data_IF_108421913650
#
_entry.id   IF_108421913650
#
_cell.length_a   1.000
_cell.length_b   1.000
_cell.length_c   1.000
_cell.angle_alpha   90.00
_cell.angle_beta   90.00
_cell.angle_gamma   90.00
#
_symmetry.space_group_name_H-M   'P 1'
#
loop_
_entity.id
_entity.type
_entity.pdbx_description
1 polymer ?
#
# COMPACT_ATOMS: atom_id res chain seq x y z
N UNK A 1 -41.35 21.29 24.82
CA UNK A 1 -40.08 20.07 24.78
C UNK A 1 -40.52 19.33 23.61
N UNK A 2 -39.40 19.36 22.68
CA UNK A 2 -39.78 18.54 21.84
C UNK A 2 -38.58 16.76 21.79
N UNK A 3 -39.15 16.04 22.46
CA UNK A 3 -38.28 14.78 22.77
C UNK A 3 -37.99 14.00 21.10
N UNK A 4 -36.66 14.22 20.81
CA UNK A 4 -36.62 12.83 19.91
C UNK A 4 -36.14 11.39 20.39
N UNK A 5 -36.46 10.75 19.71
CA UNK A 5 -35.81 9.08 20.57
C UNK A 5 -35.31 8.62 19.18
N UNK A 6 -34.27 8.27 19.36
CA UNK A 6 -33.25 7.77 18.40
C UNK A 6 -33.23 6.14 18.65
N UNK A 7 -33.38 5.61 17.89
CA UNK A 7 -33.41 3.82 17.92
C UNK A 7 -32.33 3.22 17.23
N UNK A 8 -31.73 2.52 17.63
CA UNK A 8 -30.28 2.20 17.13
C UNK A 8 -30.47 0.91 17.03
N UNK A 9 -30.18 -0.03 16.25
CA UNK A 9 -29.90 -1.26 15.60
C UNK A 9 -28.17 -1.23 15.41
N UNK A 10 -27.59 -2.19 16.62
CA UNK A 10 -26.45 -2.67 15.92
C UNK A 10 -25.97 -3.53 15.18
N UNK A 11 -24.60 -3.14 14.16
CA UNK A 11 -24.39 -4.28 12.76
C UNK A 11 -23.16 -4.28 12.81
N UNK A 12 -22.63 -6.04 12.31
CA UNK A 12 -21.31 -6.91 12.55
C UNK A 12 -20.57 -5.50 11.58
N UNK A 13 -19.47 -4.91 12.42
CA UNK A 13 -18.62 -3.99 11.58
C UNK A 13 -17.36 -4.98 11.07
N UNK A 14 -17.30 -6.32 11.36
CA UNK A 14 -16.24 -6.81 10.68
C UNK A 14 -16.89 -7.74 9.58
N UNK A 15 -15.47 -8.03 8.65
CA UNK A 15 -15.93 -8.08 7.25
C UNK A 15 -14.77 -9.35 7.15
N UNK A 16 -14.40 -10.56 6.56
CA UNK A 16 -14.02 -11.17 6.54
C UNK A 16 -14.18 -11.75 4.07
N UNK A 17 -12.87 -11.84 4.43
CA UNK A 17 -12.79 -11.94 2.43
C UNK A 17 -12.11 -13.43 2.12
N UNK A 18 -12.48 -14.04 1.42
CA UNK A 18 -11.69 -15.47 0.83
C UNK A 18 -11.19 -15.13 -0.93
N UNK A 19 -10.35 -15.60 -1.29
CA UNK A 19 -10.16 -15.54 -2.67
C UNK A 19 -9.32 -16.54 -3.11
N UNK A 20 -9.64 -16.87 -4.11
CA UNK A 20 -8.33 -17.54 -5.37
C UNK A 20 -8.49 -17.51 -7.02
N UNK A 21 -7.16 -17.28 -7.41
CA UNK A 21 -6.92 -17.07 -8.67
C UNK A 21 -6.11 -18.01 -9.27
N UNK A 22 -6.24 -18.16 -10.74
CA UNK A 22 -5.26 -18.80 -11.70
C UNK A 22 -4.79 -17.80 -12.27
N UNK A 23 -3.42 -17.55 -12.98
CA UNK A 23 -2.95 -16.33 -13.90
C UNK A 23 -2.01 -17.12 -14.50
N UNK A 24 -1.39 -16.48 -15.42
CA UNK A 24 0.18 -16.74 -16.20
C UNK A 24 1.56 -17.03 -15.33
N UNK A 25 1.17 -16.71 -13.78
CA UNK A 25 2.47 -16.59 -12.68
C UNK A 25 1.87 -17.68 -11.84
N UNK A 26 0.94 -18.92 -12.03
CA UNK A 26 0.32 -19.91 -11.29
C UNK A 26 -0.97 -19.44 -10.36
N UNK A 27 -0.99 -20.25 -9.80
CA UNK A 27 -1.94 -20.32 -8.71
C UNK A 27 -1.94 -19.61 -7.48
N UNK A 28 -2.78 -18.46 -6.93
CA UNK A 28 -2.96 -17.80 -5.77
C UNK A 28 -4.66 -18.25 -4.90
N UNK A 29 -3.61 -18.57 -3.63
CA UNK A 29 -5.30 -18.03 -2.43
C UNK A 29 -4.81 -16.97 -1.46
N UNK A 30 -6.02 -16.38 -0.96
CA UNK A 30 -6.00 -15.23 -0.46
C UNK A 30 -6.91 -14.79 0.63
N UNK A 31 -6.86 -14.35 1.38
CA UNK A 31 -7.66 -14.04 2.48
C UNK A 31 -7.64 -12.68 3.52
N UNK A 32 -8.90 -12.32 3.98
CA UNK A 32 -8.68 -10.87 4.79
C UNK A 32 -9.60 -11.03 5.70
N UNK A 33 -9.56 -10.46 6.87
CA UNK A 33 -10.48 -9.84 8.01
C UNK A 33 -9.82 -8.09 8.10
N UNK A 34 -11.11 -7.23 7.73
CA UNK A 34 -11.46 -6.53 8.21
C UNK A 34 -12.29 -6.41 9.24
N UNK A 35 -11.93 -5.67 10.28
CA UNK A 35 -12.79 -4.74 11.28
C UNK A 35 -12.85 -3.23 11.24
N UNK A 36 -14.27 -2.32 11.07
CA UNK A 36 -14.12 -1.26 10.93
C UNK A 36 -14.55 -0.08 11.96
N UNK A 37 -14.78 -0.87 13.51
CA UNK A 37 -15.10 -0.45 14.74
C UNK A 37 -14.50 -1.12 15.94
N UNK A 38 -13.15 -1.50 15.94
CA UNK A 38 -12.54 -2.26 16.81
C UNK A 38 -13.19 -1.95 18.08
N UNK A 39 -13.37 -2.71 19.07
CA UNK A 39 -13.37 -2.16 20.27
C UNK A 39 -14.23 -0.63 20.55
N UNK A 40 -15.39 -0.26 19.52
CA UNK A 40 -16.24 0.34 19.69
C UNK A 40 -16.11 1.73 19.51
N UNK A 41 -14.44 1.95 19.27
CA UNK A 41 -14.15 3.08 19.10
C UNK A 41 -13.32 3.80 17.49
N UNK A 42 -13.99 3.07 16.48
CA UNK A 42 -13.76 3.87 15.25
C UNK A 42 -12.73 3.32 14.97
N UNK A 43 -11.69 2.60 15.41
CA UNK A 43 -10.54 1.97 15.44
C UNK A 43 -10.75 0.91 13.75
N UNK A 44 -9.78 1.13 12.87
CA UNK A 44 -9.83 0.27 11.96
C UNK A 44 -8.76 -0.92 11.74
N UNK A 45 -9.03 -1.83 11.79
CA UNK A 45 -7.83 -3.16 11.79
C UNK A 45 -8.36 -3.72 10.21
N UNK A 46 -7.28 -4.06 9.65
CA UNK A 46 -6.82 -4.75 8.48
C UNK A 46 -6.22 -5.74 8.06
N UNK A 47 -6.16 -6.85 8.06
CA UNK A 47 -4.99 -8.48 7.90
C UNK A 47 -5.39 -8.96 6.42
N UNK A 48 -4.17 -8.58 6.41
CA UNK A 48 -4.27 -9.34 4.31
C UNK A 48 -3.65 -10.79 4.27
N UNK A 49 -3.52 -11.92 4.00
CA UNK A 49 -2.35 -12.85 3.64
C UNK A 49 -2.63 -13.69 2.11
N UNK A 50 -2.03 -13.03 1.20
CA UNK A 50 -1.91 -14.02 0.03
C UNK A 50 -1.03 -14.76 0.36
N UNK A 51 -1.13 -15.84 -0.23
CA UNK A 51 0.02 -16.88 -1.00
C UNK A 51 0.21 -17.69 -1.96
N UNK A 52 0.61 -17.36 -3.14
CA UNK A 52 0.91 -18.25 -4.22
C UNK A 52 2.03 -19.24 -4.69
N UNK A 53 2.03 -19.64 -5.87
CA UNK A 53 2.91 -20.82 -6.28
C UNK A 53 4.44 -19.83 -5.72
N UNK A 54 5.49 -19.33 -6.32
CA UNK A 54 6.55 -18.33 -5.41
C UNK A 54 6.26 -17.23 -4.64
N UNK A 55 5.46 -16.78 -4.28
CA UNK A 55 5.28 -15.95 -3.22
C UNK A 55 4.03 -16.12 -2.04
N UNK A 56 4.62 -14.91 -1.01
CA UNK A 56 4.10 -15.34 0.48
C UNK A 56 3.99 -14.04 1.12
N UNK A 57 2.97 -13.06 0.61
CA UNK A 57 2.36 -11.57 1.60
C UNK A 57 1.57 -11.59 2.42
N UNK A 58 2.19 -10.94 3.35
CA UNK A 58 0.80 -10.70 4.67
C UNK A 58 0.85 -9.44 5.39
N UNK A 59 0.02 -8.98 5.52
CA UNK A 59 0.04 -7.28 5.63
C UNK A 59 -1.16 -6.97 6.53
N UNK A 60 -0.45 -6.37 7.89
CA UNK A 60 -1.79 -5.48 8.60
C UNK A 60 -1.27 -4.25 8.84
N UNK A 61 -2.50 -3.73 9.07
CA UNK A 61 -3.26 -2.29 9.04
C UNK A 61 -3.90 -2.11 10.26
N UNK A 62 -3.14 -0.83 10.98
CA UNK A 62 -4.20 -0.04 12.09
C UNK A 62 -4.21 1.42 11.87
N UNK A 63 -5.68 1.42 11.63
CA UNK A 63 -6.42 2.65 11.69
C UNK A 63 -7.00 3.53 12.75
N UNK A 64 -6.18 4.56 13.65
CA UNK A 64 -7.18 5.70 13.95
C UNK A 64 -7.61 7.03 13.36
N UNK A 65 -8.55 6.37 13.32
CA UNK A 65 -9.40 8.19 12.51
C UNK A 65 -9.02 8.96 13.95
N UNK A 66 -9.72 10.08 13.45
CA UNK A 66 -9.60 11.63 14.29
C UNK A 66 -8.81 11.34 15.48
N UNK A 67 -7.40 11.35 15.63
CA UNK A 67 -6.45 10.98 16.51
C UNK A 67 -6.25 12.72 16.77
N UNK A 68 -6.01 12.90 18.04
CA UNK A 68 -5.43 13.76 19.13
C UNK A 68 -7.27 15.45 18.80
N UNK A 69 -6.49 16.32 18.35
CA UNK A 69 -7.13 17.58 18.08
C UNK A 69 -7.17 17.39 17.03
N UNK A 70 -8.44 17.56 16.44
CA UNK A 70 -8.70 17.20 14.58
C UNK A 70 -9.19 16.33 13.78
N UNK A 71 -9.50 16.42 12.52
CA UNK A 71 -9.74 15.01 11.72
C UNK A 71 -8.39 14.35 11.20
N UNK A 72 -7.46 14.01 12.28
CA UNK A 72 -5.88 13.72 11.74
C UNK A 72 -6.17 12.00 11.77
N UNK A 73 -5.76 11.31 10.76
CA UNK A 73 -5.79 10.05 10.55
C UNK A 73 -4.25 9.61 11.30
N UNK A 74 -4.02 8.84 12.12
CA UNK A 74 -3.19 7.27 12.67
C UNK A 74 -2.92 6.58 12.28
N UNK A 75 -2.14 6.09 11.35
CA UNK A 75 -2.14 4.51 10.99
C UNK A 75 -0.47 3.77 10.86
N UNK A 76 -0.48 3.30 11.40
CA UNK A 76 0.61 2.31 11.20
C UNK A 76 0.36 0.54 10.53
N UNK A 77 1.17 0.20 9.80
CA UNK A 77 1.25 -1.34 8.96
C UNK A 77 2.55 -1.96 9.42
N UNK A 78 2.48 -3.19 9.39
CA UNK A 78 3.28 -4.27 9.45
C UNK A 78 3.01 -5.11 8.07
N UNK A 79 4.20 -5.52 7.39
CA UNK A 79 3.93 -6.43 6.15
C UNK A 79 5.08 -7.08 6.21
N UNK A 80 4.93 -8.17 5.89
CA UNK A 80 5.68 -9.14 5.25
C UNK A 80 5.66 -10.01 4.26
N UNK A 81 6.85 -10.23 2.94
CA UNK A 81 6.65 -10.71 1.98
C UNK A 81 7.83 -11.88 1.47
N UNK A 82 7.89 -12.79 1.11
CA UNK A 82 8.68 -13.71 0.71
C UNK A 82 8.16 -13.89 -0.74
N UNK A 83 9.33 -14.29 -1.90
CA UNK A 83 9.30 -14.07 -3.05
C UNK A 83 10.67 -15.02 -3.56
N UNK A 84 9.93 -16.42 -3.74
CA UNK A 84 10.85 -17.68 -3.93
C UNK A 84 10.85 -17.90 -5.76
N UNK A 85 11.93 -16.88 -6.44
CA UNK A 85 12.43 -17.33 -7.68
C UNK A 85 13.29 -17.93 -8.00
N UNK A 86 14.00 -18.55 -7.07
CA UNK A 86 14.90 -19.52 -6.92
C UNK A 86 15.37 -20.55 -8.43
N UNK A 87 13.87 -21.69 -8.91
CA UNK A 87 14.63 -22.23 -9.59
C UNK A 87 14.01 -21.43 -11.49
N UNK A 88 13.73 -20.59 -11.19
CA UNK A 88 13.23 -19.41 -12.31
C UNK A 88 14.60 -18.63 -12.73
N UNK A 89 14.82 -17.73 -11.65
CA UNK A 89 15.71 -16.52 -11.97
C UNK A 89 16.96 -16.64 -10.95
N UNK A 90 16.72 -17.59 -10.14
CA UNK A 90 17.93 -18.00 -8.98
C UNK A 90 18.00 -17.04 -8.01
N UNK A 91 16.98 -16.72 -7.34
CA UNK A 91 17.07 -15.67 -6.31
C UNK A 91 15.48 -15.64 -5.44
N UNK A 92 15.84 -15.51 -4.32
CA UNK A 92 15.18 -15.72 -2.98
C UNK A 92 14.98 -13.97 -2.31
N UNK A 93 13.79 -13.59 -2.64
CA UNK A 93 13.45 -12.64 -1.47
C UNK A 93 12.66 -12.24 -0.36
N UNK A 94 13.29 -11.81 0.94
CA UNK A 94 12.18 -11.50 2.00
C UNK A 94 12.24 -10.20 2.42
N UNK A 95 11.13 -9.62 2.65
CA UNK A 95 11.57 -8.66 3.36
C UNK A 95 10.38 -8.49 4.63
N UNK A 96 10.67 -7.53 5.58
CA UNK A 96 9.67 -7.53 6.56
C UNK A 96 9.68 -5.43 6.39
N UNK A 97 9.05 -5.00 6.33
CA UNK A 97 8.24 -3.68 6.79
C UNK A 97 7.29 -3.06 7.64
N UNK A 98 7.87 -1.70 8.08
CA UNK A 98 7.36 -1.24 9.41
C UNK A 98 6.70 -0.46 9.10
N UNK A 99 5.40 0.65 9.32
CA UNK A 99 5.25 1.88 8.50
C UNK A 99 4.37 2.44 9.99
N UNK A 100 4.67 3.94 10.36
CA UNK A 100 4.03 4.59 11.19
C UNK A 100 3.82 5.86 10.47
N UNK A 101 2.65 7.13 10.54
CA UNK A 101 1.96 7.85 9.69
C UNK A 101 0.89 8.59 10.06
N UNK A 102 0.93 9.96 9.82
CA UNK A 102 -0.63 10.58 10.18
C UNK A 102 -0.77 11.00 9.05
N UNK A 103 -2.19 10.89 8.71
CA UNK A 103 -3.38 11.97 7.45
C UNK A 103 -4.22 12.55 7.94
N UNK A 104 -3.88 14.38 7.17
CA UNK A 104 -5.06 15.18 7.40
C UNK A 104 -5.40 15.79 6.29
N UNK A 105 -6.17 16.65 6.60
CA UNK A 105 -6.68 17.82 5.25
C UNK A 105 -5.80 18.52 5.35
N UNK A 106 -4.68 19.43 5.03
CA UNK A 106 -4.30 20.44 4.09
C UNK A 106 -5.14 21.53 4.39
N UNK A 107 -5.78 21.19 3.17
CA UNK A 107 -6.56 22.79 2.23
C UNK A 107 -7.65 21.74 1.85
N UNK A 108 -8.42 22.43 1.90
CA UNK A 108 -9.79 21.49 1.25
C UNK A 108 -9.46 20.84 0.28
N UNK A 109 -10.22 19.78 0.20
CA UNK A 109 -9.74 18.12 -0.76
C UNK A 109 -8.45 17.82 -1.12
N UNK A 110 -7.48 18.19 -0.15
CA UNK A 110 -6.26 17.87 -0.36
C UNK A 110 -5.93 17.50 0.81
N UNK A 111 -5.10 16.08 1.08
CA UNK A 111 -4.85 15.57 2.15
C UNK A 111 -3.51 15.52 1.99
N UNK A 112 -2.60 15.45 2.40
CA UNK A 112 -1.16 14.78 3.52
C UNK A 112 -1.11 14.29 4.28
N UNK A 113 -0.11 13.26 3.54
CA UNK A 113 -0.51 12.00 4.49
C UNK A 113 2.01 11.40 5.02
N UNK A 114 2.26 12.53 5.36
CA UNK A 114 3.66 11.66 5.75
C UNK A 114 3.86 10.41 6.44
N UNK A 115 4.92 9.97 6.80
CA UNK A 115 5.00 8.36 6.68
C UNK A 115 6.34 8.21 6.69
N UNK A 116 6.47 7.30 8.20
CA UNK A 116 8.27 6.97 8.43
C UNK A 116 8.14 5.32 8.00
N UNK A 117 8.79 5.01 7.18
CA UNK A 117 8.97 3.19 6.55
C UNK A 117 10.22 3.10 6.67
N UNK A 118 10.61 1.99 7.63
CA UNK A 118 11.24 0.82 7.99
C UNK A 118 11.31 -0.66 7.33
N UNK A 119 12.11 -0.53 6.72
CA UNK A 119 12.17 -2.33 5.87
C UNK A 119 13.54 -2.98 6.08
N UNK A 120 13.50 -4.00 6.47
CA UNK A 120 14.51 -4.95 6.32
C UNK A 120 14.32 -6.25 5.25
N UNK A 121 15.11 -6.50 4.56
CA UNK A 121 15.67 -7.36 3.13
C UNK A 121 16.86 -8.12 3.54
N UNK A 122 16.53 -9.51 3.32
CA UNK A 122 17.05 -10.40 2.89
C UNK A 122 17.06 -11.22 1.42
N UNK A 123 18.04 -10.72 0.38
CA UNK A 123 17.81 -11.49 -1.02
C UNK A 123 19.22 -12.23 -1.01
N UNK A 124 18.70 -13.59 -1.25
CA UNK A 124 19.63 -14.66 -1.73
C UNK A 124 19.72 -15.46 -2.75
N UNK A 125 20.89 -15.62 -3.10
CA UNK A 125 21.11 -15.77 -4.63
C UNK A 125 21.83 -17.36 -5.05
N UNK A 126 21.11 -18.20 -5.99
CA UNK A 126 21.91 -19.33 -6.36
C UNK A 126 23.13 -19.31 -7.66
N UNK A 127 23.99 -20.23 -7.64
CA UNK A 127 24.30 -20.39 -9.32
C UNK A 127 23.98 -20.17 -10.36
N UNK A 128 22.52 -20.42 -10.63
CA UNK A 128 21.66 -19.93 -11.88
C UNK A 128 21.90 -18.23 -12.04
N UNK A 129 21.78 -17.85 -10.96
CA UNK A 129 21.08 -16.29 -11.00
C UNK A 129 22.77 -15.73 -11.72
N UNK A 130 21.79 -14.57 -12.62
CA UNK A 130 22.72 -13.43 -13.41
C UNK A 130 23.43 -13.19 -12.43
N UNK A 131 24.97 -12.28 -13.14
CA UNK A 131 25.72 -11.77 -12.36
C UNK A 131 25.40 -10.34 -11.34
N UNK A 132 24.73 -9.97 -12.59
CA UNK A 132 23.87 -8.17 -12.00
C UNK A 132 23.32 -8.68 -10.55
N UNK A 133 21.94 -10.16 -10.54
CA UNK A 133 21.51 -10.20 -9.34
C UNK A 133 22.72 -11.08 -8.07
N UNK A 134 23.49 -11.51 -8.31
CA UNK A 134 24.58 -11.95 -7.49
C UNK A 134 25.27 -10.86 -6.60
N UNK A 135 25.54 -9.60 -7.21
CA UNK A 135 26.05 -8.66 -6.96
C UNK A 135 25.09 -8.01 -6.02
N UNK A 136 23.67 -8.05 -5.48
CA UNK A 136 22.81 -7.85 -4.95
C UNK A 136 22.73 -8.89 -3.41
N UNK A 137 23.27 -9.65 -3.87
CA UNK A 137 23.39 -10.70 -2.89
C UNK A 137 22.98 -9.84 -1.45
N UNK A 138 22.64 -9.92 -0.09
CA UNK A 138 22.66 -9.48 0.90
C UNK A 138 21.58 -9.12 1.83
N UNK A 139 21.86 -8.55 3.06
CA UNK A 139 20.36 -8.15 3.90
C UNK A 139 20.77 -6.74 4.41
N UNK A 140 19.74 -6.10 3.46
CA UNK A 140 19.56 -4.29 3.69
C UNK A 140 18.69 -3.89 4.62
N UNK A 141 19.00 -2.48 4.94
CA UNK A 141 17.94 -1.80 6.19
C UNK A 141 17.89 -0.86 5.72
N UNK A 142 16.57 -0.14 5.55
CA UNK A 142 16.42 1.19 5.13
C UNK A 142 15.64 1.59 6.45
N UNK A 143 15.14 3.05 5.90
CA UNK A 143 14.71 3.94 7.10
C UNK A 143 14.39 5.25 5.91
N UNK A 144 13.04 5.03 5.52
CA UNK A 144 12.57 6.43 4.08
C UNK A 144 11.56 7.44 5.06
N UNK A 145 11.84 8.57 4.82
CA UNK A 145 10.37 9.50 4.74
C UNK A 145 9.52 9.49 3.88
N UNK A 146 8.08 9.30 3.51
CA UNK A 146 7.14 8.96 3.41
C UNK A 146 6.55 9.81 3.05
N UNK A 147 5.82 10.33 1.72
CA UNK A 147 4.75 10.96 1.84
C UNK A 147 3.86 11.08 0.51
N UNK A 148 2.57 11.31 0.69
CA UNK A 148 1.20 11.65 -0.22
C UNK A 148 0.84 12.62 -0.41
N UNK A 149 0.48 13.36 -1.40
CA UNK A 149 -0.28 14.64 -1.62
C UNK A 149 -1.16 13.63 -2.57
N UNK A 150 -2.71 14.06 -1.66
CA UNK A 150 -4.07 13.33 -2.31
C UNK A 150 -5.02 14.48 -2.65
N UNK A 151 -5.50 14.39 -3.63
CA UNK A 151 -5.82 16.17 -4.27
C UNK A 151 -7.62 15.18 -4.72
N UNK A 152 -8.87 15.11 -4.11
CA UNK A 152 -9.64 14.68 -3.87
C UNK A 152 -11.20 15.18 -4.30
N UNK A 153 -11.21 15.46 -5.54
CA UNK A 153 -12.78 16.20 -6.11
C UNK A 153 -13.75 15.42 -6.13
N UNK A 154 -13.72 13.60 -6.06
CA UNK A 154 -14.64 12.80 -6.45
C UNK A 154 -16.21 12.98 -5.58
N UNK A 155 -16.99 12.98 -6.53
CA UNK A 155 -18.76 12.78 -5.97
C UNK A 155 -18.86 12.06 -4.39
N UNK A 156 -17.84 10.99 -4.01
CA UNK A 156 -17.89 9.98 -3.12
C UNK A 156 -16.76 9.47 -3.32
N UNK A 157 -16.60 8.76 -2.12
CA UNK A 157 -15.47 8.11 -1.97
C UNK A 157 -15.58 6.95 -2.48
N UNK A 158 -16.70 6.00 -1.82
CA UNK A 158 -16.66 4.82 -2.62
C UNK A 158 -17.94 5.11 -3.65
N UNK A 159 -17.28 4.09 -4.54
CA UNK A 159 -18.37 4.07 -5.97
C UNK A 159 -18.69 5.28 -6.45
N UNK A 160 -17.84 5.88 -6.97
CA UNK A 160 -17.46 7.78 -7.60
C UNK A 160 -18.45 7.51 -9.06
N UNK A 161 -19.38 8.26 -9.35
CA UNK A 161 -19.76 8.72 -10.23
C UNK A 161 -19.51 9.75 -11.15
N UNK A 162 -18.71 10.78 -10.44
CA UNK A 162 -18.15 11.74 -11.38
C UNK A 162 -16.90 12.63 -10.66
N UNK A 163 -15.95 12.87 -10.90
CA UNK A 163 -14.99 13.77 -10.30
C UNK A 163 -13.66 12.92 -10.94
N UNK A 164 -12.47 13.44 -10.01
CA UNK A 164 -11.16 13.05 -10.27
C UNK A 164 -10.62 13.20 -8.96
N UNK A 165 -9.71 11.89 -8.66
CA UNK A 165 -8.61 11.79 -7.87
C UNK A 165 -7.37 11.90 -7.92
N UNK A 166 -6.53 13.09 -8.26
CA UNK A 166 -4.91 13.03 -8.13
C UNK A 166 -4.17 12.62 -6.82
N UNK A 167 -3.07 11.83 -7.18
CA UNK A 167 -2.11 11.21 -6.26
C UNK A 167 -0.96 11.38 -6.53
N UNK A 168 -0.09 12.11 -5.45
CA UNK A 168 1.22 11.92 -5.98
C UNK A 168 2.24 11.44 -4.85
N UNK A 169 3.40 10.81 -4.43
CA UNK A 169 4.00 9.71 -3.75
C UNK A 169 5.20 10.14 -4.15
N UNK A 170 5.89 10.48 -2.78
CA UNK A 170 7.51 10.24 -3.04
C UNK A 170 7.95 9.59 -1.23
N UNK A 171 9.04 8.76 -1.74
CA UNK A 171 9.78 8.24 -0.71
C UNK A 171 11.02 8.50 -0.41
N UNK A 172 11.87 8.98 0.21
CA UNK A 172 13.24 10.04 0.21
C UNK A 172 13.63 8.70 1.63
N UNK A 173 15.18 8.39 1.33
CA UNK A 173 16.05 7.59 2.15
C UNK A 173 16.66 8.72 3.36
N UNK A 174 16.50 8.28 4.45
CA UNK A 174 16.97 9.00 5.56
C UNK A 174 18.30 7.70 6.16
N UNK A 175 17.90 6.62 6.12
CA UNK A 175 19.08 5.78 6.76
C UNK A 175 18.85 4.43 5.51
N UNK A 176 19.81 4.06 5.24
CA UNK A 176 19.85 3.31 3.51
C UNK A 176 21.47 2.76 3.38
N UNK A 177 20.92 1.58 3.18
CA UNK A 177 22.30 0.56 2.86
C UNK A 177 22.50 0.94 1.14
N UNK A 178 21.40 1.08 0.54
CA UNK A 178 21.14 1.65 -0.91
C UNK A 178 20.34 2.82 -1.10
N UNK A 179 20.82 4.14 -1.45
CA UNK A 179 20.19 5.13 -1.54
C UNK A 179 18.97 5.20 -2.66
N UNK A 180 17.81 5.19 -2.87
CA UNK A 180 16.81 5.20 -3.74
C UNK A 180 15.80 6.04 -3.39
N UNK A 181 15.30 7.21 -4.42
CA UNK A 181 14.09 8.23 -4.06
C UNK A 181 13.29 7.46 -5.32
N UNK A 182 11.72 7.12 -4.39
CA UNK A 182 11.05 6.58 -5.12
C UNK A 182 9.90 7.57 -5.33
N UNK A 183 9.38 8.15 -6.64
CA UNK A 183 8.38 8.73 -7.16
C UNK A 183 7.26 8.44 -7.59
N UNK A 184 5.78 8.55 -7.49
CA UNK A 184 4.67 8.13 -8.69
C UNK A 184 3.53 8.98 -8.13
N UNK A 185 2.91 9.06 -9.32
CA UNK A 185 1.58 9.80 -9.00
C UNK A 185 0.45 8.76 -10.21
N UNK A 186 -0.89 9.21 -9.52
CA UNK A 186 -1.80 8.20 -10.39
C UNK A 186 -2.66 9.54 -10.18
N UNK A 187 -3.47 9.59 -11.79
CA UNK A 187 -4.83 10.40 -11.77
C UNK A 187 -5.84 9.06 -11.99
N UNK A 188 -7.18 9.23 -11.67
CA UNK A 188 -8.41 8.45 -11.88
C UNK A 188 -9.38 9.58 -12.18
N UNK A 189 -10.00 9.35 -13.32
CA UNK A 189 -11.11 10.85 -13.25
C UNK A 189 -12.23 9.62 -13.76
N UNK A 190 -13.42 10.00 -13.40
CA UNK A 190 -14.93 9.41 -13.21
C UNK A 190 -15.91 10.01 -13.94
N UNK A 191 -16.67 9.72 -14.67
CA UNK A 191 -17.50 10.46 -15.38
C UNK A 191 -19.02 9.62 -15.99
N UNK A 192 -20.34 9.85 -15.20
CA UNK A 192 -21.26 8.83 -15.89
C UNK A 192 -21.97 9.07 -17.01
N UNK A 193 -21.63 8.09 -17.88
CA UNK A 193 -22.41 8.08 -19.06
C UNK A 193 -23.63 7.96 -19.81
N UNK A 194 -23.91 6.89 -18.98
CA UNK A 194 -25.54 6.79 -18.89
C UNK A 194 -25.73 6.21 -17.55
N UNK A 195 -27.28 6.27 -17.48
CA UNK A 195 -28.03 6.50 -15.68
C UNK A 195 -26.87 5.03 -15.02
N UNK A 196 -26.45 3.94 -15.79
CA UNK A 196 -26.54 3.00 -14.65
C UNK A 196 -24.95 2.54 -15.14
N UNK A 197 -24.11 3.34 -15.98
CA UNK A 197 -23.14 3.18 -16.72
C UNK A 197 -22.05 4.40 -16.11
N UNK A 198 -20.85 4.30 -15.35
CA UNK A 198 -19.63 5.13 -15.44
C UNK A 198 -18.23 4.71 -15.57
N UNK A 199 -17.43 5.75 -16.70
CA UNK A 199 -16.61 4.97 -17.39
C UNK A 199 -15.76 5.89 -16.19
N UNK A 200 -14.37 5.12 -16.20
CA UNK A 200 -13.31 5.60 -15.34
C UNK A 200 -11.99 5.44 -16.62
N UNK A 201 -11.06 6.34 -16.34
CA UNK A 201 -9.94 6.62 -17.02
C UNK A 201 -8.47 7.12 -15.86
N UNK A 202 -7.84 5.83 -15.96
CA UNK A 202 -6.81 5.78 -15.33
C UNK A 202 -5.49 6.26 -15.47
N UNK A 203 -4.24 7.32 -15.16
CA UNK A 203 -3.20 7.63 -15.68
C UNK A 203 -2.27 7.33 -13.91
N UNK A 204 -0.94 6.57 -14.53
CA UNK A 204 -0.11 6.46 -13.21
C UNK A 204 0.88 6.17 -13.96
N UNK A 205 2.14 6.79 -13.19
CA UNK A 205 3.51 6.68 -13.28
C UNK A 205 4.03 6.90 -12.21
N UNK A 206 5.48 5.35 -12.01
CA UNK A 206 6.57 5.63 -11.09
C UNK A 206 7.41 5.48 -11.73
N UNK A 207 8.60 6.47 -10.68
CA UNK A 207 10.07 6.10 -11.34
C UNK A 207 11.41 5.94 -9.69
N UNK A 208 11.52 4.77 -9.84
CA UNK A 208 12.77 4.53 -9.12
C UNK A 208 14.35 5.24 -9.12
N UNK A 209 14.81 5.88 -8.62
CA UNK A 209 16.70 6.43 -8.77
C UNK A 209 17.23 6.24 -7.31
N UNK A 210 18.43 5.47 -8.06
CA UNK A 210 19.78 5.61 -7.28
C UNK A 210 20.08 6.92 -6.94
N UNK A 211 20.35 7.73 -5.72
CA UNK A 211 21.01 8.35 -5.82
C UNK A 211 22.73 8.26 -5.12
N UNK A 212 22.66 7.14 -4.82
CA UNK A 212 24.51 6.59 -4.39
C UNK A 212 25.07 6.55 -5.85
N UNK A 213 24.78 6.26 -6.75
CA UNK A 213 25.52 6.13 -8.35
C UNK A 213 25.71 4.75 -8.54
N UNK A 214 25.00 3.66 -7.50
CA UNK A 214 24.86 2.17 -7.71
C UNK A 214 23.43 1.95 -8.62
N UNK A 215 23.04 1.16 -8.87
CA UNK A 215 22.02 -0.01 -9.93
C UNK A 215 20.83 0.07 -8.83
N UNK A 216 19.90 0.70 -8.98
CA UNK A 216 18.17 0.48 -8.15
C UNK A 216 17.88 -1.21 -7.71
N UNK A 217 18.12 -1.57 -6.56
CA UNK A 217 18.01 -2.81 -5.95
C UNK A 217 16.40 -3.67 -6.36
N UNK A 218 16.94 -5.17 -6.82
CA UNK A 218 15.98 -5.47 -7.34
C UNK A 218 14.51 -5.27 -7.07
N UNK A 219 14.57 -5.20 -5.60
CA UNK A 219 13.24 -5.49 -5.05
C UNK A 219 11.85 -4.10 -5.47
N UNK A 220 13.62 -2.89 -5.33
CA UNK A 220 12.27 -1.48 -5.63
C UNK A 220 12.47 -1.41 -7.08
N UNK A 221 13.01 -2.08 -7.86
CA UNK A 221 12.77 -1.82 -9.61
C UNK A 221 11.04 -2.12 -9.52
N UNK A 222 10.37 -1.21 -10.78
CA UNK A 222 9.66 -1.44 -11.12
C UNK A 222 9.23 -1.98 -12.64
N UNK A 223 8.17 -3.15 -12.54
CA UNK A 223 8.02 -4.09 -13.07
C UNK A 223 6.68 -3.70 -13.66
N UNK A 224 6.46 -4.00 -15.51
CA UNK A 224 5.35 -3.80 -16.07
C UNK A 224 4.38 -4.65 -16.10
N UNK A 225 3.54 -5.03 -15.01
CA UNK A 225 2.61 -6.11 -15.24
C UNK A 225 1.13 -5.99 -16.21
#
# INVERSE_FOLDING_TARGET
>A
LKIIDIIVEEKPTGEISLGAGVGTNGSSVGGGIKENNFLGKGIKLDTNLMVSDTSIKGKFTYLKPNFGYGDNDLFTSIESSSTDNLTESGYKTSNLGFSFGTRFEQYENLFFSPSLITDVEKLTTTSTASTAIKKQEGNYFDVNLAYSLDYDLRDRSYQPTDGYKTSLYQSIPLVSDQNEIINGFEINKYKSLVSDMVGKISLFGRAANSISGDDVRLSKRLFIQ
#
